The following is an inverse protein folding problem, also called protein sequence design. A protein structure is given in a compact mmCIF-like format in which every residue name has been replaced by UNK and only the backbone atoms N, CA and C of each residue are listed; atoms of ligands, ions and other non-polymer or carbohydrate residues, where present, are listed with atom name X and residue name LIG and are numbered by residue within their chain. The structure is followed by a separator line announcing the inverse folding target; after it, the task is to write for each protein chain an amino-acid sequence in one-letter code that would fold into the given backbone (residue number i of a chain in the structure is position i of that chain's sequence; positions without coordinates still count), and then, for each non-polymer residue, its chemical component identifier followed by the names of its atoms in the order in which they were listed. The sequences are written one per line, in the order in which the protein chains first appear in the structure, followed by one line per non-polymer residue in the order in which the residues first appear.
data_IF_424408328955
#
_entry.id   IF_424408328955
#
_cell.length_a   1.000
_cell.length_b   1.000
_cell.length_c   1.000
_cell.angle_alpha   90.00
_cell.angle_beta   90.00
_cell.angle_gamma   90.00
#
_symmetry.space_group_name_H-M   'P 1'
#
loop_
_entity.id
_entity.type
_entity.pdbx_description
1 polymer ?
#
# COMPACT_ATOMS: atom_id res chain seq x y z
N UNK A 1 9.78 29.71 2.00
CA UNK A 1 8.40 29.75 1.79
C UNK A 1 8.09 28.74 0.93
N UNK A 2 8.44 28.84 -0.24
CA UNK A 2 8.36 28.29 -2.06
C UNK A 2 9.15 27.22 -2.01
N UNK A 3 10.85 27.22 -1.39
CA UNK A 3 11.38 26.37 -1.21
C UNK A 3 10.96 25.39 -0.53
N UNK A 4 10.77 25.36 0.97
CA UNK A 4 10.20 24.39 1.53
C UNK A 4 8.59 23.98 1.07
N UNK A 5 8.14 24.15 0.30
CA UNK A 5 7.11 23.42 -0.02
C UNK A 5 7.58 22.61 -0.89
N UNK A 6 8.59 22.89 -2.16
CA UNK A 6 9.07 21.91 -2.93
C UNK A 6 9.93 20.86 -2.28
N UNK A 7 10.34 20.97 -1.42
CA UNK A 7 10.94 20.02 -0.07
C UNK A 7 9.92 19.10 0.02
N UNK A 8 8.83 19.51 0.36
CA UNK A 8 8.51 18.77 1.35
C UNK A 8 7.23 17.55 0.67
N UNK A 9 6.85 18.72 -0.67
CA UNK A 9 6.50 17.59 -2.31
C UNK A 9 7.30 16.45 -2.33
N UNK A 10 8.95 16.86 -2.35
CA UNK A 10 9.13 15.79 -2.77
C UNK A 10 9.72 15.02 -1.85
N UNK A 11 9.76 15.36 -0.69
CA UNK A 11 9.62 13.89 0.46
C UNK A 11 8.57 13.13 0.48
N UNK A 12 7.85 13.78 0.41
CA UNK A 12 6.18 13.01 -0.09
C UNK A 12 5.89 11.79 -1.06
N UNK A 13 6.12 12.56 -2.28
CA UNK A 13 7.05 11.84 -3.30
C UNK A 13 7.36 10.44 -2.97
N UNK A 14 8.32 10.79 -2.47
CA UNK A 14 9.82 9.90 -1.97
C UNK A 14 8.98 9.10 -1.18
N UNK A 15 8.05 9.03 -0.29
CA UNK A 15 7.50 8.26 0.78
C UNK A 15 6.68 7.54 0.27
N UNK A 16 5.78 7.81 -1.24
CA UNK A 16 4.81 7.15 -1.85
C UNK A 16 5.56 5.97 -2.43
N UNK A 17 6.51 6.40 -3.14
CA UNK A 17 7.42 5.66 -4.22
C UNK A 17 7.95 4.41 -2.80
N UNK A 18 8.72 4.88 -1.92
CA UNK A 18 9.22 3.60 -1.09
C UNK A 18 7.88 2.74 -0.20
N UNK A 19 7.57 3.23 -0.33
CA UNK A 19 5.90 3.27 0.62
C UNK A 19 5.40 1.45 -0.55
N UNK A 20 5.70 2.24 -1.54
CA UNK A 20 5.01 0.78 -3.04
C UNK A 20 5.67 -0.63 -2.42
N UNK A 21 6.98 -0.11 -2.33
CA UNK A 21 8.14 -1.76 -2.26
C UNK A 21 7.46 -2.68 -1.95
N UNK A 22 6.93 -2.99 -0.54
CA UNK A 22 6.67 -3.90 -0.10
C UNK A 22 5.33 -4.57 -0.55
N UNK A 23 4.60 -3.88 -1.28
CA UNK A 23 3.06 -4.47 -1.62
C UNK A 23 3.72 -5.48 -3.24
N UNK A 24 4.72 -4.51 -4.10
CA UNK A 24 5.15 -4.92 -5.49
C UNK A 24 6.32 -6.00 -5.35
N UNK A 25 6.91 -6.12 -4.01
CA UNK A 25 7.36 -7.17 -3.60
C UNK A 25 6.55 -8.73 -3.52
N UNK A 26 5.66 -8.72 -2.17
CA UNK A 26 4.45 -9.54 -2.08
C UNK A 26 3.89 -9.74 -3.23
N UNK A 27 3.21 -8.80 -3.80
CA UNK A 27 2.79 -8.99 -5.38
C UNK A 27 3.71 -10.27 -6.32
N UNK A 28 4.80 -10.06 -6.50
CA UNK A 28 6.08 -10.29 -7.39
C UNK A 28 6.27 -11.79 -6.78
N UNK A 29 6.23 -12.19 -5.87
CA UNK A 29 6.50 -13.07 -5.02
C UNK A 29 5.46 -14.26 -5.10
N UNK A 30 4.03 -13.40 -5.17
CA UNK A 30 2.98 -14.66 -5.58
C UNK A 30 2.81 -14.81 -6.96
N UNK A 31 3.38 -14.32 -7.73
CA UNK A 31 3.32 -14.48 -9.59
C UNK A 31 2.35 -13.34 -9.81
N UNK A 32 2.25 -12.65 -9.42
CA UNK A 32 1.40 -11.28 -10.03
C UNK A 32 1.58 -10.23 -10.91
N UNK A 33 1.07 -9.42 -11.79
CA UNK A 33 1.64 -8.54 -12.62
C UNK A 33 1.42 -7.25 -12.28
N UNK A 34 2.83 -7.09 -11.53
CA UNK A 34 3.13 -5.67 -10.64
C UNK A 34 4.35 -5.20 -11.04
N UNK A 35 4.28 -3.65 -11.58
CA UNK A 35 4.95 -2.66 -11.89
C UNK A 35 4.89 -1.53 -10.54
N UNK A 36 6.33 -0.97 -10.04
CA UNK A 36 6.01 0.14 -9.03
C UNK A 36 5.18 1.40 -9.32
N UNK A 37 4.73 1.63 -10.67
CA UNK A 37 4.27 2.54 -10.86
C UNK A 37 2.14 1.69 -10.71
N UNK A 38 2.29 0.62 -10.78
CA UNK A 38 0.70 -0.25 -11.27
C UNK A 38 0.27 -0.15 -9.47
N UNK A 39 1.36 -0.28 -9.04
CA UNK A 39 1.45 -0.23 -7.61
C UNK A 39 1.24 1.24 -6.57
N UNK A 40 1.58 1.85 -7.06
CA UNK A 40 1.15 3.46 -6.63
C UNK A 40 -0.18 3.81 -6.97
N UNK A 41 -0.57 3.36 -8.30
CA UNK A 41 -2.13 3.84 -9.11
C UNK A 41 -2.91 2.78 -8.06
N UNK A 42 -2.66 1.57 -7.55
CA UNK A 42 -3.41 0.59 -6.88
C UNK A 42 -3.51 0.74 -5.02
N UNK A 43 -2.71 1.74 -4.72
CA UNK A 43 -2.34 2.43 -3.16
C UNK A 43 -3.68 3.66 -3.61
N UNK A 44 -3.65 4.22 -4.77
CA UNK A 44 -4.52 5.27 -4.86
C UNK A 44 -6.17 4.93 -4.87
N UNK A 45 -6.10 4.08 -5.31
CA UNK A 45 -7.27 3.17 -5.44
C UNK A 45 -8.01 2.61 -4.37
N UNK A 46 -7.18 1.79 -3.75
CA UNK A 46 -7.54 1.45 -2.24
C UNK A 46 -7.85 2.30 -1.47
N UNK A 47 -6.97 3.63 -1.56
CA UNK A 47 -7.32 4.99 -0.72
C UNK A 47 -8.79 5.62 -0.66
N UNK A 48 -8.93 5.67 -1.91
CA UNK A 48 -9.67 6.13 -3.03
C UNK A 48 -11.50 5.34 -2.42
N UNK A 49 -11.17 3.95 -2.50
CA UNK A 49 -11.98 3.12 -2.42
C UNK A 49 -12.53 3.12 -0.47
N UNK A 50 -11.48 3.47 0.06
CA UNK A 50 -11.62 3.40 1.55
C UNK A 50 -11.91 4.59 2.14
N UNK A 51 -11.81 6.02 1.33
CA UNK A 51 -12.72 6.91 1.61
C UNK A 51 -13.36 6.86 1.54
N UNK A 52 -14.57 6.44 -0.08
CA UNK A 52 -15.63 6.74 -0.54
C UNK A 52 -16.57 5.74 0.59
N UNK A 53 -16.15 4.39 0.98
CA UNK A 53 -16.83 3.50 2.21
C UNK A 53 -16.77 4.23 3.35
N UNK A 54 -16.00 5.31 4.04
CA UNK A 54 -15.67 6.04 5.24
C UNK A 54 -17.11 6.67 4.96
N UNK A 55 -17.02 7.48 3.95
CA UNK A 55 -18.20 8.03 3.96
C UNK A 55 -19.78 8.04 3.95
N UNK A 56 -19.93 6.64 3.61
CA UNK A 56 -21.17 6.10 3.22
C UNK A 56 -21.65 5.20 4.53
N UNK A 57 -21.01 4.53 4.87
CA UNK A 57 -20.63 3.70 6.48
C UNK A 57 -19.85 4.53 7.34
N UNK A 58 -20.65 4.49 8.49
CA UNK A 58 -20.52 5.24 9.66
C UNK A 58 -19.26 3.89 10.15
N UNK A 59 -18.06 4.63 10.26
CA UNK A 59 -16.75 3.55 10.93
C UNK A 59 -17.12 2.84 11.71
N UNK A 60 -17.24 1.12 11.50
CA UNK A 60 -17.49 0.40 12.40
C UNK A 60 -16.96 -1.53 11.49
N UNK A 61 -17.16 -1.98 12.46
CA UNK A 61 -16.74 -3.84 11.66
C UNK A 61 -17.35 -3.95 10.44
N UNK A 62 -18.52 -3.52 9.77
CA UNK A 62 -19.03 -3.22 8.76
C UNK A 62 -18.09 -2.55 7.52
N UNK A 63 -17.81 -1.14 7.66
CA UNK A 63 -17.22 -0.47 7.15
C UNK A 63 -15.94 -1.21 6.75
N UNK A 64 -15.07 -1.64 7.98
CA UNK A 64 -13.73 -2.33 7.90
C UNK A 64 -13.97 -3.51 6.94
N UNK A 65 -14.72 -4.54 7.05
CA UNK A 65 -14.66 -5.37 6.19
C UNK A 65 -15.50 -5.37 4.65
N UNK A 66 -15.48 -4.32 4.33
CA UNK A 66 -16.08 -3.63 2.85
C UNK A 66 -14.66 -3.32 2.36
N UNK A 67 -14.44 -2.12 3.30
CA UNK A 67 -12.89 -2.02 2.67
C UNK A 67 -11.59 -2.59 2.51
N UNK A 68 -11.74 -4.40 3.06
CA UNK A 68 -11.17 -5.23 3.13
C UNK A 68 -11.01 -5.88 1.90
N UNK A 69 -12.59 -6.14 1.89
CA UNK A 69 -12.91 -6.68 -0.01
C UNK A 69 -12.63 -5.84 -0.91
N UNK A 70 -13.18 -4.48 -0.43
CA UNK A 70 -12.88 -3.89 -1.66
C UNK A 70 -11.29 -3.76 -2.17
N UNK A 71 -10.61 -3.78 -1.52
CA UNK A 71 -8.83 -3.87 -1.38
C UNK A 71 -8.37 -4.85 -2.10
N UNK A 72 -9.06 -6.09 -1.88
CA UNK A 72 -8.98 -7.70 -2.40
C UNK A 72 -9.01 -7.57 -3.56
N UNK A 73 -10.34 -7.23 -3.67
CA UNK A 73 -10.68 -7.10 -5.40
C UNK A 73 -9.72 -6.41 -6.26
N UNK A 74 -10.00 -5.53 -5.71
CA UNK A 74 -8.58 -4.21 -6.42
C UNK A 74 -7.21 -4.96 -6.58
N UNK A 75 -6.74 -5.67 -5.86
CA UNK A 75 -5.69 -6.03 -6.31
C UNK A 75 -5.72 -7.60 -6.90
N UNK A 76 -7.19 -7.97 -7.21
CA UNK A 76 -7.09 -9.96 -7.63
C UNK A 76 -7.61 -9.03 -9.21
N UNK A 77 -7.81 -7.96 -9.29
CA UNK A 77 -8.32 -7.54 -10.80
C UNK A 77 -6.91 -7.13 -10.73
N UNK A 78 -6.43 -5.72 -10.23
CA UNK A 78 -5.18 -4.87 -11.18
C UNK A 78 -3.94 -5.75 -10.55
N UNK A 79 -3.80 -6.76 -9.87
CA UNK A 79 -2.64 -7.92 -10.59
C UNK A 79 -2.80 -9.06 -11.37
N UNK A 80 -4.03 -9.39 -11.41
CA UNK A 80 -3.83 -10.62 -12.25
C UNK A 80 -3.91 -11.80 -11.22
N UNK A 81 -4.51 -11.78 -10.35
CA UNK A 81 -4.31 -12.81 -9.29
C UNK A 81 -5.14 -13.13 -8.07
N UNK A 82 -5.33 -14.59 -8.40
CA UNK A 82 -6.42 -14.94 -7.88
C UNK A 82 -6.93 -14.26 -6.07
N UNK A 83 -8.44 -14.21 -5.67
CA UNK A 83 -8.34 -13.90 -4.41
C UNK A 83 -7.88 -14.05 -3.23
N UNK A 84 -7.51 -15.90 -3.24
CA UNK A 84 -6.81 -16.16 -2.23
C UNK A 84 -5.14 -15.67 -2.52
N UNK A 85 -4.53 -15.38 -3.20
CA UNK A 85 -3.36 -14.46 -3.36
C UNK A 85 -3.42 -13.06 -3.04
N UNK A 86 -4.65 -12.55 -3.23
CA UNK A 86 -4.50 -10.96 -2.90
C UNK A 86 -4.35 -10.67 -1.35
N UNK A 87 -5.28 -12.00 -0.36
CA UNK A 87 -5.11 -11.92 0.78
C UNK A 87 -3.68 -12.34 1.02
N UNK A 88 -3.41 -13.30 0.43
CA UNK A 88 -1.61 -13.39 0.96
C UNK A 88 -0.94 -12.17 0.34
N UNK A 89 -0.99 -11.43 -0.64
CA UNK A 89 0.17 -10.33 -0.52
C UNK A 89 -0.88 -9.39 -0.06
N UNK A 90 -1.70 -9.07 0.82
CA UNK A 90 -1.80 -8.54 1.65
C UNK A 90 -1.36 -8.48 3.19
N UNK A 91 -1.11 -9.59 3.26
CA UNK A 91 -0.31 -9.79 4.46
C UNK A 91 0.90 -10.15 4.73
N UNK A 92 1.15 -10.38 3.09
CA UNK A 92 2.92 -10.50 3.27
C UNK A 92 3.46 -9.46 2.88
N UNK A 93 2.80 -7.81 2.19
CA UNK A 93 3.56 -6.47 2.46
C UNK A 93 3.78 -6.65 3.70
N UNK A 94 2.76 -6.38 4.73
CA UNK A 94 3.09 -6.29 6.17
C UNK A 94 4.29 -6.78 6.65
N UNK A 95 4.51 -7.88 6.73
CA UNK A 95 5.73 -9.01 6.90
C UNK A 95 6.92 -7.97 6.45
N UNK A 96 6.98 -7.88 4.77
CA UNK A 96 8.19 -6.91 3.92
C UNK A 96 8.12 -6.07 4.63
N UNK A 97 7.07 -5.24 4.76
CA UNK A 97 7.09 -3.84 5.37
C UNK A 97 7.92 -3.30 6.81
N UNK A 98 7.47 -4.57 8.08
CA UNK A 98 8.00 -5.04 8.87
C UNK A 98 10.06 -4.82 8.72
N UNK A 99 10.25 -6.21 7.89
CA UNK A 99 11.46 -6.55 8.07
C UNK A 99 12.69 -5.61 7.13
N UNK A 100 11.97 -4.41 6.17
CA UNK A 100 12.37 -3.26 5.23
C UNK A 100 12.81 -2.39 6.49
N UNK A 101 11.40 -1.97 7.61
CA UNK A 101 11.64 -1.35 8.51
C UNK A 101 12.98 -1.81 9.45
N UNK A 102 12.93 -3.20 9.79
CA UNK A 102 14.04 -3.61 10.83
C UNK A 102 15.51 -3.32 9.99
N UNK A 103 15.80 -3.09 8.91
CA UNK A 103 17.11 -3.36 7.83
C UNK A 103 16.57 -1.90 8.02
N UNK A 104 16.50 -1.13 7.66
CA UNK A 104 16.62 0.58 7.73
C UNK A 104 17.11 1.20 9.02
N UNK A 105 16.74 0.43 10.46
CA UNK A 105 16.92 0.80 11.68
C UNK A 105 18.09 0.03 11.85
N UNK A 106 18.88 -0.81 11.68
CA UNK A 106 20.03 -1.23 11.55
C UNK A 106 21.13 -0.50 11.33
N UNK A 107 20.54 0.16 10.22
CA UNK A 107 21.25 1.12 9.34
C UNK A 107 21.50 2.47 10.44
N UNK A 108 20.76 2.77 10.89
CA UNK A 108 20.43 4.27 11.65
C UNK A 108 19.43 5.10 10.73
N UNK A 109 18.81 4.52 9.89
CA UNK A 109 17.83 5.24 9.10
C UNK A 109 16.37 5.19 10.25
N UNK A 110 15.95 5.99 10.93
CA UNK A 110 14.43 6.06 11.14
C UNK A 110 13.29 6.40 10.45
N UNK A 111 12.66 5.12 9.72
CA UNK A 111 12.21 4.80 8.81
C UNK A 111 10.52 5.59 9.41
N UNK A 112 10.03 6.81 9.88
CA UNK A 112 8.86 6.87 10.41
C UNK A 112 7.61 6.47 8.96
N UNK A 113 7.23 5.28 8.64
CA UNK A 113 6.57 5.50 7.83
C UNK A 113 5.58 4.22 8.27
N UNK A 114 3.89 4.85 8.82
CA UNK A 114 3.42 4.29 8.97
C UNK A 114 1.97 5.87 9.06
#
# INVERSE_FOLDING_TARGET
MVMDLIVKILIQILIIVISAIPLWLAVKMLGGKATILKVIIVNLLVALAAFVIGLIIKVGWVGSVLTAVALLFIYSFMFRIGWVRSALAWLLQVIIAVILIAIFALFGIPLVIF
#
